data_IF_069298777885
#
_entry.id   IF_069298777885
#
_cell.length_a   1.000
_cell.length_b   1.000
_cell.length_c   1.000
_cell.angle_alpha   90.00
_cell.angle_beta   90.00
_cell.angle_gamma   90.00
#
_symmetry.space_group_name_H-M   'P 1'
#
loop_
_entity.id
_entity.type
_entity.pdbx_description
1 polymer ?
#
# COMPACT_ATOMS: atom_id res chain seq x y z
N UNK A 1 -3.20 -12.98 -5.14
CA UNK A 1 -4.09 -12.21 -5.86
C UNK A 1 -5.51 -12.14 -4.67
N UNK A 2 -5.66 -12.79 -4.03
CA UNK A 2 -6.56 -12.92 -2.92
C UNK A 2 -6.19 -11.60 -1.45
N UNK A 3 -4.96 -11.70 -1.00
CA UNK A 3 -3.83 -10.67 -0.66
C UNK A 3 -4.55 -9.73 -0.87
N UNK A 4 -4.26 -8.94 -1.89
CA UNK A 4 -4.23 -7.67 -3.13
C UNK A 4 -5.91 -7.46 -2.59
N UNK A 5 -7.07 -8.54 -2.94
CA UNK A 5 -8.22 -7.76 -2.93
C UNK A 5 -8.60 -7.56 -1.60
N UNK A 6 -8.17 -8.18 -0.89
CA UNK A 6 -8.71 -7.92 0.76
C UNK A 6 -8.01 -6.48 1.23
N UNK A 7 -6.41 -6.91 1.14
CA UNK A 7 -6.61 -5.37 1.40
C UNK A 7 -7.12 -3.87 1.12
N UNK A 8 -7.63 -4.16 -1.15
CA UNK A 8 -7.90 -3.20 -1.69
C UNK A 8 -8.94 -3.08 -1.34
N UNK A 9 -10.07 -3.53 -0.16
CA UNK A 9 -10.99 -3.77 -0.18
C UNK A 9 -11.98 -3.74 -1.70
N UNK A 10 -11.30 -5.15 -2.50
CA UNK A 10 -12.09 -5.58 -3.61
C UNK A 10 -12.45 -6.70 -3.96
N UNK A 11 -14.15 -6.45 -3.42
CA UNK A 11 -14.89 -7.26 -3.14
C UNK A 11 -16.07 -7.31 -4.44
N UNK A 12 -16.43 -6.24 -4.72
CA UNK A 12 -17.42 -6.37 -6.28
C UNK A 12 -16.66 -5.94 -7.96
N UNK A 13 -15.60 -5.12 -7.45
CA UNK A 13 -14.52 -5.47 -8.61
C UNK A 13 -13.00 -5.88 -8.22
N UNK A 14 -13.07 -7.43 -8.33
CA UNK A 14 -11.48 -7.93 -8.27
C UNK A 14 -10.27 -8.02 -8.81
N UNK A 15 -9.34 -7.93 -8.71
CA UNK A 15 -8.28 -7.80 -9.81
C UNK A 15 -8.05 -9.06 -9.86
N UNK A 16 -8.27 -9.64 -10.92
CA UNK A 16 -8.27 -11.15 -11.84
C UNK A 16 -6.61 -11.59 -11.65
N UNK A 17 -5.98 -10.72 -12.46
CA UNK A 17 -4.43 -10.73 -12.34
C UNK A 17 -3.96 -9.31 -12.67
N UNK A 18 -2.29 -10.15 -12.25
CA UNK A 18 -0.99 -9.00 -12.07
C UNK A 18 0.05 -9.16 -13.22
N UNK A 19 0.78 -8.30 -13.87
CA UNK A 19 1.65 -8.41 -14.14
C UNK A 19 2.71 -7.57 -13.58
N UNK A 20 4.18 -8.54 -13.26
CA UNK A 20 5.25 -8.08 -12.32
C UNK A 20 5.56 -7.04 -13.00
N UNK A 21 6.38 -5.87 -12.65
CA UNK A 21 7.28 -5.06 -13.26
C UNK A 21 8.78 -5.12 -12.94
N UNK A 22 9.54 -4.28 -13.65
CA UNK A 22 10.86 -4.43 -12.86
C UNK A 22 10.84 -3.03 -11.88
N UNK A 23 11.67 -3.45 -10.72
CA UNK A 23 11.42 -1.66 -9.79
C UNK A 23 12.04 -0.76 -10.06
N UNK A 24 11.61 -0.02 -9.92
CA UNK A 24 12.06 1.50 -10.77
C UNK A 24 13.76 1.34 -9.28
N UNK A 25 14.80 1.23 -10.32
CA UNK A 25 15.78 1.77 -10.03
C UNK A 25 16.28 2.81 -8.73
N UNK A 26 15.53 2.32 -7.33
CA UNK A 26 15.83 2.99 -6.13
C UNK A 26 17.30 2.60 -5.92
N UNK A 27 18.36 3.46 -5.71
CA UNK A 27 19.45 3.88 -5.51
C UNK A 27 19.36 3.13 -3.61
N UNK A 28 19.44 2.43 -3.40
CA UNK A 28 19.72 1.91 -2.15
C UNK A 28 21.15 2.59 -1.61
N UNK A 29 20.48 3.39 -0.48
CA UNK A 29 21.69 3.57 0.02
C UNK A 29 22.01 2.78 1.06
N UNK A 30 23.70 2.59 0.73
CA UNK A 30 24.66 1.55 1.68
C UNK A 30 24.00 1.36 2.79
N UNK A 31 23.52 2.43 3.47
CA UNK A 31 23.37 2.54 4.90
C UNK A 31 22.49 1.54 5.76
N UNK A 32 21.15 1.61 5.16
CA UNK A 32 19.82 0.92 5.47
C UNK A 32 20.09 -0.89 5.35
N UNK A 33 20.38 -1.25 6.44
CA UNK A 33 20.32 -2.68 6.99
C UNK A 33 18.67 -3.13 6.93
N UNK A 34 17.82 -2.50 6.34
CA UNK A 34 16.27 -2.55 6.36
C UNK A 34 15.98 -3.72 5.36
N UNK A 35 15.25 -4.77 5.62
CA UNK A 35 14.68 -5.66 4.38
C UNK A 35 14.11 -4.97 3.51
N UNK A 36 13.80 -4.23 2.72
CA UNK A 36 12.79 -4.01 1.57
C UNK A 36 12.61 -4.91 0.54
N UNK A 37 11.61 -5.27 0.96
CA UNK A 37 10.56 -6.54 -0.24
C UNK A 37 9.63 -4.85 -1.01
N UNK A 38 10.02 -4.63 -2.36
CA UNK A 38 9.82 -4.20 -3.23
C UNK A 38 9.10 -5.00 -4.18
N UNK A 39 7.63 -4.68 -4.65
CA UNK A 39 7.32 -5.31 -5.60
C UNK A 39 6.42 -4.57 -6.50
N UNK A 40 6.83 -4.28 -7.75
CA UNK A 40 5.70 -3.34 -8.51
C UNK A 40 4.96 -4.43 -9.63
N UNK A 41 4.19 -3.83 -9.57
CA UNK A 41 3.17 -4.93 -10.89
C UNK A 41 2.05 -3.86 -11.51
N UNK A 42 1.07 -4.32 -12.44
CA UNK A 42 0.62 -3.46 -13.31
C UNK A 42 -0.67 -4.50 -13.14
N UNK A 43 -2.44 -4.16 -12.93
CA UNK A 43 -3.37 -4.93 -12.88
C UNK A 43 -3.64 -5.00 -14.15
N UNK A 44 -4.86 -5.78 -14.64
CA UNK A 44 -5.56 -6.18 -15.13
C UNK A 44 -6.55 -4.98 -15.98
N UNK A 45 -6.70 -4.24 -14.93
CA UNK A 45 -7.80 -3.11 -15.33
C UNK A 45 -6.28 -1.96 -15.23
N UNK A 46 -5.25 -1.99 -15.42
CA UNK A 46 -4.31 -1.22 -15.75
C UNK A 46 -3.75 -0.19 -14.72
N UNK A 47 -3.92 -0.55 -13.55
CA UNK A 47 -3.35 0.07 -12.04
C UNK A 47 -1.91 -0.18 -12.17
N UNK A 48 -1.10 0.88 -11.61
CA UNK A 48 0.06 0.54 -10.72
C UNK A 48 0.11 0.11 -9.58
N UNK A 49 0.73 -0.82 -9.11
CA UNK A 49 1.05 -0.95 -7.94
C UNK A 49 2.46 -1.36 -7.62
N UNK A 50 2.81 -0.33 -6.52
CA UNK A 50 4.16 -0.39 -5.38
C UNK A 50 3.60 -1.41 -4.26
N UNK A 51 4.08 -2.56 -4.04
CA UNK A 51 4.13 -3.41 -2.73
C UNK A 51 4.98 -3.53 -1.91
N UNK A 52 5.33 -2.89 -0.54
CA UNK A 52 6.50 -2.88 0.26
C UNK A 52 6.07 -3.78 1.47
N UNK A 53 7.13 -4.14 1.67
CA UNK A 53 7.09 -4.87 3.26
C UNK A 53 8.34 -4.24 4.29
N UNK A 54 7.76 -3.24 5.54
CA UNK A 54 8.63 -2.57 5.93
C UNK A 54 9.19 -2.63 7.38
N UNK A 55 10.26 -3.21 8.05
CA UNK A 55 10.44 -3.33 9.54
C UNK A 55 11.37 -2.47 9.45
N UNK A 56 11.45 -2.06 10.68
CA UNK A 56 12.70 -0.93 10.97
C UNK A 56 12.34 0.35 11.40
N UNK A 57 12.98 1.25 11.17
CA UNK A 57 13.02 2.63 11.28
C UNK A 57 11.59 3.33 10.95
N UNK A 58 10.63 3.38 11.18
CA UNK A 58 9.38 3.96 10.48
C UNK A 58 9.62 5.87 10.54
N UNK A 59 10.21 6.58 11.34
CA UNK A 59 10.27 7.92 11.02
C UNK A 59 10.39 8.75 9.84
N UNK A 60 11.19 8.33 9.18
CA UNK A 60 10.43 8.75 7.50
C UNK A 60 10.11 7.83 7.17
N UNK A 61 9.30 6.84 7.14
CA UNK A 61 8.43 5.64 6.20
C UNK A 61 7.58 6.95 5.37
N UNK A 62 6.56 7.71 5.91
CA UNK A 62 5.61 8.35 5.29
C UNK A 62 5.75 9.64 4.16
N UNK A 63 6.78 9.57 4.64
CA UNK A 63 7.53 10.69 3.76
C UNK A 63 8.26 9.98 2.93
N UNK A 64 8.91 8.89 2.79
CA UNK A 64 9.48 7.87 1.65
C UNK A 64 8.05 6.99 0.47
N UNK A 65 6.72 6.93 1.64
CA UNK A 65 5.91 6.55 0.33
C UNK A 65 5.52 7.51 -0.20
N UNK A 66 5.01 8.41 0.39
CA UNK A 66 4.83 9.80 -0.32
C UNK A 66 5.74 9.98 -1.77
N UNK A 67 6.42 9.95 -1.76
CA UNK A 67 7.84 10.40 -2.74
C UNK A 67 7.62 9.11 -3.56
N UNK A 68 7.63 7.68 -3.18
CA UNK A 68 7.45 6.59 -4.36
C UNK A 68 6.04 6.79 -4.48
N UNK A 69 4.94 6.85 -4.01
CA UNK A 69 3.42 7.18 -4.97
C UNK A 69 3.57 8.57 -5.70
N UNK A 70 4.00 9.43 -5.52
CA UNK A 70 4.49 10.96 -6.89
C UNK A 70 5.48 9.74 -7.78
N UNK A 71 6.11 9.33 -7.77
CA UNK A 71 7.12 8.58 -8.85
C UNK A 71 6.09 7.58 -9.30
N UNK A 72 5.52 6.33 -8.79
CA UNK A 72 4.49 5.67 -9.40
C UNK A 72 3.39 6.27 -10.76
N UNK A 73 2.82 7.62 -9.83
CA UNK A 73 2.38 8.48 -10.71
C UNK A 73 2.56 9.16 -11.99
N UNK A 74 3.79 10.02 -11.68
CA UNK A 74 4.11 10.51 -12.88
C UNK A 74 4.88 9.51 -13.60
N UNK A 75 5.40 8.20 -13.25
CA UNK A 75 5.63 6.82 -14.46
C UNK A 75 4.76 6.10 -14.85
N UNK A 76 3.34 6.54 -14.65
CA UNK A 76 2.41 5.95 -15.28
C UNK A 76 2.06 6.97 -16.41
N UNK A 77 2.08 7.77 -16.80
CA UNK A 77 1.95 8.86 -17.55
C UNK A 77 3.49 8.81 -19.29
N UNK A 78 3.16 8.69 -19.97
CA UNK A 78 4.31 8.64 -21.02
C UNK A 78 4.21 10.01 -21.31
N UNK A 79 5.09 10.58 -21.75
CA UNK A 79 5.52 12.07 -22.55
C UNK A 79 4.26 11.93 -23.46
N UNK A 80 4.31 13.40 -23.63
CA UNK A 80 2.90 13.40 -24.89
C UNK A 80 1.64 12.97 -24.76
N UNK A 81 1.27 11.97 -23.60
CA UNK A 81 -0.20 11.55 -23.35
C UNK A 81 -0.96 12.38 -22.65
N UNK A 82 -2.04 12.68 -22.85
CA UNK A 82 -3.10 13.29 -22.19
C UNK A 82 -3.14 13.00 -20.52
N UNK A 83 -3.56 13.76 -19.73
CA UNK A 83 -3.95 13.52 -18.25
C UNK A 83 -4.92 12.67 -18.21
N UNK A 84 -5.85 12.50 -18.78
CA UNK A 84 -6.86 11.30 -18.61
C UNK A 84 -6.86 10.16 -19.02
N UNK A 85 -5.45 10.05 -19.79
CA UNK A 85 -4.57 8.53 -19.30
C UNK A 85 -3.93 7.95 -18.53
N UNK A 86 -3.38 8.89 -17.17
CA UNK A 86 -3.07 8.61 -16.59
C UNK A 86 -3.56 7.50 -15.84
N UNK A 87 -2.64 6.92 -15.33
CA UNK A 87 -3.16 5.16 -14.55
C UNK A 87 -3.51 6.04 -12.85
N UNK A 88 -4.21 5.05 -12.44
CA UNK A 88 -4.48 4.50 -10.83
C UNK A 88 -3.02 4.33 -10.63
N UNK A 89 -2.69 4.91 -9.43
CA UNK A 89 -1.36 4.36 -8.78
C UNK A 89 -1.69 4.36 -7.70
N UNK A 90 -1.19 2.83 -6.48
CA UNK A 90 -1.93 2.30 -5.19
C UNK A 90 -0.08 1.67 -5.06
N UNK A 91 -0.05 2.12 -3.98
CA UNK A 91 1.06 2.02 -2.67
C UNK A 91 0.62 1.09 -2.02
N UNK A 92 0.87 -0.19 -1.55
CA UNK A 92 0.32 -0.79 -0.24
C UNK A 92 1.78 -1.08 0.40
N UNK A 93 1.66 -0.57 1.95
CA UNK A 93 2.81 -0.66 2.88
C UNK A 93 2.28 -1.76 4.06
N UNK A 94 3.12 -2.68 3.78
CA UNK A 94 3.43 -3.76 5.20
C UNK A 94 3.84 -3.79 5.89
N UNK A 95 3.58 -3.19 7.11
CA UNK A 95 4.34 -2.47 8.32
C UNK A 95 4.57 -3.87 9.72
N UNK A 96 5.95 -4.33 9.78
CA UNK A 96 6.13 -4.92 10.74
C UNK A 96 6.67 -4.26 12.08
N UNK A 97 4.93 -3.32 12.82
CA UNK A 97 5.27 -2.61 13.48
C UNK A 97 3.85 -1.75 13.88
N UNK A 98 4.07 -0.48 13.95
CA UNK A 98 3.34 0.76 14.35
C UNK A 98 3.80 1.92 14.13
N UNK A 99 2.88 2.78 12.97
CA UNK A 99 3.41 3.73 12.36
C UNK A 99 2.06 4.61 12.92
N UNK A 100 1.32 4.53 12.85
CA UNK A 100 0.19 5.64 13.54
C UNK A 100 -0.61 5.01 14.49
N UNK A 101 0.32 5.62 15.47
CA UNK A 101 -0.46 5.50 16.57
C UNK A 101 -2.25 6.32 17.23
N UNK A 102 -1.82 7.27 16.34
CA UNK A 102 -3.39 8.17 16.63
C UNK A 102 -4.63 7.43 16.63
N UNK A 103 -4.81 6.15 15.86
CA UNK A 103 -6.03 5.12 15.83
C UNK A 103 -5.60 3.37 16.38
N UNK A 104 -6.63 3.01 16.51
CA UNK A 104 -6.48 1.45 16.31
C UNK A 104 -6.88 0.84 15.67
N UNK A 105 -7.29 1.15 14.29
CA UNK A 105 -6.84 0.49 13.24
C UNK A 105 -5.88 -0.21 12.49
N UNK A 106 -5.79 -1.12 12.42
CA UNK A 106 -4.60 -2.15 11.61
C UNK A 106 -4.41 -1.60 10.29
N UNK A 107 -5.83 -1.13 9.35
CA UNK A 107 -5.53 -0.98 8.13
C UNK A 107 -6.47 0.94 7.83
N UNK A 108 -5.41 1.08 7.63
CA UNK A 108 -5.66 3.13 6.73
C UNK A 108 -5.41 3.09 5.43
N UNK A 109 -6.00 3.79 4.49
CA UNK A 109 -6.34 4.21 3.39
C UNK A 109 -6.39 6.04 3.41
N UNK A 110 -5.04 6.32 2.71
CA UNK A 110 -5.05 7.66 2.08
C UNK A 110 -5.25 8.06 0.49
N UNK A 111 -5.55 9.11 0.05
CA UNK A 111 -5.96 9.32 -0.96
C UNK A 111 -5.98 11.25 -0.62
N UNK A 112 -5.86 12.08 -1.95
CA UNK A 112 -5.60 13.21 -2.04
C UNK A 112 -7.23 13.83 -2.43
N UNK A 113 -7.39 14.46 -0.94
CA UNK A 113 -8.73 14.99 -0.43
C UNK A 113 -8.69 16.64 0.24
N UNK A 114 -10.08 17.46 -0.23
CA UNK A 114 -10.15 18.89 0.72
C UNK A 114 -10.06 19.28 1.92
N UNK A 115 -9.55 19.07 2.69
CA UNK A 115 -9.03 19.25 4.28
C UNK A 115 -10.26 19.41 4.91
N UNK A 116 -11.18 20.17 4.30
CA UNK A 116 -12.23 20.70 5.50
C UNK A 116 -13.53 19.66 5.20
N UNK A 117 -13.80 19.57 4.21
CA UNK A 117 -14.45 18.42 3.37
C UNK A 117 -14.88 17.47 2.80
N UNK A 118 -13.25 17.04 3.26
CA UNK A 118 -13.30 15.64 2.02
C UNK A 118 -13.44 15.45 0.90
N UNK A 119 -13.46 16.26 0.29
CA UNK A 119 -14.06 15.89 -0.89
C UNK A 119 -12.81 15.47 -1.78
N UNK A 120 -12.91 14.35 -2.63
CA UNK A 120 -11.69 13.87 -3.07
C UNK A 120 -11.59 14.54 -4.48
N UNK A 121 -10.20 14.90 -4.38
CA UNK A 121 -9.52 15.61 -5.82
C UNK A 121 -9.38 15.26 -6.74
N UNK A 122 -8.96 13.60 -6.81
CA UNK A 122 -8.38 12.72 -7.76
C UNK A 122 -8.41 11.47 -7.22
N UNK A 123 -8.98 10.12 -8.37
CA UNK A 123 -8.65 8.44 -7.40
C UNK A 123 -7.63 8.13 -7.85
N UNK A 124 -6.48 8.89 -8.33
CA UNK A 124 -5.31 8.38 -9.52
C UNK A 124 -4.21 8.46 -8.47
N UNK A 125 -4.03 8.17 -6.95
CA UNK A 125 -3.14 8.03 -5.97
C UNK A 125 -3.98 7.49 -4.50
N UNK A 126 -3.42 6.49 -3.96
CA UNK A 126 -4.07 5.88 -3.19
C UNK A 126 -2.89 5.19 -2.21
N UNK A 127 -2.97 5.14 -1.03
CA UNK A 127 -1.82 4.58 -0.13
C UNK A 127 -2.63 3.16 0.90
N UNK A 128 -2.52 2.37 0.59
CA UNK A 128 -2.67 1.54 2.04
C UNK A 128 -1.54 1.33 2.71
N UNK A 129 -1.99 1.35 4.56
CA UNK A 129 -0.76 0.68 5.30
C UNK A 129 -1.75 -0.01 6.02
N UNK A 130 -1.07 -1.23 5.73
CA UNK A 130 -1.27 -2.21 6.95
C UNK A 130 -0.23 -2.50 8.31
N UNK A 131 -0.81 -1.91 9.36
CA UNK A 131 0.10 -2.31 10.38
C UNK A 131 0.08 -3.55 11.34
N UNK A 132 0.50 -4.16 11.17
CA UNK A 132 0.64 -5.84 11.91
C UNK A 132 1.15 -5.55 13.47
N UNK A 133 1.41 -4.63 13.75
CA UNK A 133 1.55 -4.01 15.44
C UNK A 133 0.64 -3.77 16.32
N UNK A 134 -0.63 -3.14 15.33
CA UNK A 134 -2.01 -2.96 15.51
C UNK A 134 -2.82 -4.15 15.87
N UNK A 135 -2.34 -5.36 15.53
CA UNK A 135 -3.27 -6.79 15.37
C UNK A 135 -3.55 -7.26 16.82
N UNK A 136 -4.63 -7.50 17.50
CA UNK A 136 -5.02 -7.60 18.54
C UNK A 136 -5.18 -9.29 18.44
N UNK A 137 -4.36 -10.23 19.36
CA UNK A 137 -3.86 -11.33 19.07
C UNK A 137 -5.03 -12.54 20.24
N UNK A 138 -5.96 -11.23 20.80
CA UNK A 138 -6.78 -11.78 21.59
C UNK A 138 -8.37 -11.77 21.55
N UNK A 139 -8.46 -10.72 20.09
CA UNK A 139 -9.93 -10.36 19.27
C UNK A 139 -9.99 -11.93 18.66
N UNK A 140 -11.29 -12.55 18.77
CA UNK A 140 -11.70 -13.98 18.50
C UNK A 140 -11.97 -13.86 17.10
N UNK A 141 -10.80 -15.29 16.31
CA UNK A 141 -11.37 -14.66 14.72
C UNK A 141 -12.34 -14.70 14.12
N UNK A 142 -13.62 -15.11 14.72
CA UNK A 142 -15.19 -14.82 14.05
C UNK A 142 -15.14 -13.20 14.12
N UNK A 143 -14.48 -12.20 14.68
CA UNK A 143 -15.08 -10.81 15.37
C UNK A 143 -13.95 -10.07 14.44
N UNK A 144 -13.05 -11.15 13.72
CA UNK A 144 -11.86 -10.46 12.95
C UNK A 144 -12.47 -10.28 11.67
N UNK A 145 -12.64 -8.29 10.88
CA UNK A 145 -12.52 -8.68 9.72
C UNK A 145 -11.74 -9.26 8.60
N UNK A 146 -12.12 -8.96 7.13
CA UNK A 146 -11.05 -9.94 6.21
C UNK A 146 -9.26 -9.23 6.48
N UNK A 147 -9.86 -8.04 6.46
CA UNK A 147 -8.38 -7.10 6.52
C UNK A 147 -7.55 -7.58 7.63
N UNK A 148 -7.78 -7.45 8.89
CA UNK A 148 -7.86 -8.23 10.19
C UNK A 148 -7.09 -9.66 10.12
N UNK A 149 -8.01 -10.27 9.96
CA UNK A 149 -7.55 -12.09 9.70
C UNK A 149 -6.52 -11.88 8.83
N UNK A 150 -6.10 -11.20 8.01
CA UNK A 150 -5.10 -11.35 7.06
C UNK A 150 -3.47 -10.82 8.13
N UNK A 151 -3.84 -9.38 8.33
CA UNK A 151 -2.42 -8.64 9.49
C UNK A 151 -2.03 -10.07 10.56
N UNK A 152 -3.63 -10.64 10.97
CA UNK A 152 -3.09 -12.06 11.84
C UNK A 152 -2.28 -12.85 11.09
N UNK A 153 -2.77 -13.20 9.97
CA UNK A 153 -2.01 -14.39 9.36
C UNK A 153 -1.23 -13.63 8.57
N UNK A 154 -0.06 -12.40 8.33
CA UNK A 154 1.12 -12.20 8.19
C UNK A 154 1.83 -11.99 9.52
N UNK A 155 1.47 -11.86 10.21
CA UNK A 155 1.55 -11.33 11.62
C UNK A 155 2.65 -12.80 12.56
N UNK A 156 1.73 -13.94 12.39
CA UNK A 156 2.19 -15.06 12.56
C UNK A 156 2.45 -16.34 12.25
N UNK A 157 2.49 -16.06 10.96
CA UNK A 157 2.64 -16.75 9.83
C UNK A 157 3.97 -17.43 10.10
N UNK A 158 4.71 -16.66 10.31
CA UNK A 158 6.85 -16.78 10.26
C UNK A 158 7.34 -17.10 11.48
N UNK A 159 6.26 -17.23 12.73
CA UNK A 159 6.77 -17.86 14.00
C UNK A 159 7.26 -19.41 14.04
#
# INVERSE_FOLDING_TARGET
>A
MEILNIILERKDDPIMSIVLKNPINTVAREDEKETIMDIRAETSSGEELDIEMQSGNLRVYPDRVLFYGGRLVNSSLQQGFKYDKMKKSIVVSIINGTLFSEHDSCHSIFDVRERNTGLLLSDRLEFHFLELGKVDGQKPVEKLTDVERLAAYLKYANV
#
